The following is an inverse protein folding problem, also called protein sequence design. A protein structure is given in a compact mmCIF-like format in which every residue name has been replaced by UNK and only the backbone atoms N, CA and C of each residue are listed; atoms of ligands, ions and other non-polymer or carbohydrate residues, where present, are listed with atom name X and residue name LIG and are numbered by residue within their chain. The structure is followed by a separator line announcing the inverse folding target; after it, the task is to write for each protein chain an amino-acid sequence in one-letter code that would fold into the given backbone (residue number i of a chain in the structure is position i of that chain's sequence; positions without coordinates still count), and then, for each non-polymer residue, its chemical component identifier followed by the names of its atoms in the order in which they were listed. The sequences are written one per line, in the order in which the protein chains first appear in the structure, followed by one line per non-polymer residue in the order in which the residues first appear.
data_IF_345536951830
#
_entry.id   IF_345536951830
#
_cell.length_a   1.000
_cell.length_b   1.000
_cell.length_c   1.000
_cell.angle_alpha   90.00
_cell.angle_beta   90.00
_cell.angle_gamma   90.00
#
_symmetry.space_group_name_H-M   'P 1'
#
loop_
_entity.id
_entity.type
_entity.pdbx_description
1 polymer ?
#
# COMPACT_ATOMS: atom_id res chain seq x y z
N UNK A 1 5.87 -65.60 -59.43
CA UNK A 1 4.59 -65.37 -59.10
C UNK A 1 4.74 -63.63 -58.41
N UNK A 2 4.02 -63.15 -59.15
CA UNK A 2 3.21 -61.48 -58.76
C UNK A 2 2.38 -61.70 -58.43
N UNK A 3 2.36 -60.88 -57.67
CA UNK A 3 0.67 -59.90 -57.26
C UNK A 3 1.05 -58.40 -56.62
N UNK A 4 0.87 -57.44 -57.46
CA UNK A 4 0.55 -56.31 -57.12
C UNK A 4 -0.47 -55.86 -56.63
N UNK A 5 -0.34 -54.68 -55.69
CA UNK A 5 -1.48 -53.86 -55.57
C UNK A 5 -1.36 -52.67 -54.65
N UNK A 6 -2.07 -51.69 -55.41
CA UNK A 6 -1.27 -50.16 -55.33
C UNK A 6 -2.62 -49.58 -54.20
N UNK A 7 -1.47 -48.56 -53.98
CA UNK A 7 -2.23 -47.15 -53.25
C UNK A 7 -3.26 -46.15 -53.81
N UNK A 8 -4.11 -46.30 -52.69
CA UNK A 8 -4.85 -44.84 -53.12
C UNK A 8 -4.67 -43.65 -52.68
N UNK A 9 -3.91 -42.54 -52.91
CA UNK A 9 -3.70 -41.63 -52.44
C UNK A 9 -5.22 -41.21 -52.18
N UNK A 10 -5.50 -40.24 -50.62
CA UNK A 10 -6.11 -39.54 -50.29
C UNK A 10 -5.81 -38.11 -50.32
N UNK A 11 -5.92 -37.15 -50.89
CA UNK A 11 -6.05 -35.77 -50.88
C UNK A 11 -6.47 -35.15 -49.73
N UNK A 12 -5.75 -34.41 -49.15
CA UNK A 12 -6.06 -33.00 -48.32
C UNK A 12 -5.79 -31.99 -49.01
N UNK A 13 -6.63 -31.16 -49.04
CA UNK A 13 -6.16 -30.12 -49.64
C UNK A 13 -5.80 -28.61 -49.37
N UNK A 14 -4.47 -28.43 -50.12
CA UNK A 14 -3.66 -26.98 -50.36
C UNK A 14 -4.86 -25.76 -49.76
N UNK A 15 -4.61 -24.89 -48.95
CA UNK A 15 -5.30 -23.41 -49.11
C UNK A 15 -6.67 -23.26 -48.30
N UNK A 16 -6.69 -23.19 -47.06
CA UNK A 16 -7.15 -21.59 -46.78
C UNK A 16 -6.13 -20.40 -46.07
N UNK A 17 -5.73 -19.88 -46.26
CA UNK A 17 -5.25 -18.76 -45.53
C UNK A 17 -5.63 -18.83 -44.05
N UNK A 18 -5.18 -18.63 -42.92
CA UNK A 18 -5.05 -18.26 -41.66
C UNK A 18 -4.92 -16.87 -42.21
N UNK A 19 -5.95 -15.75 -41.51
CA UNK A 19 -6.28 -14.90 -41.37
C UNK A 19 -5.17 -14.42 -40.63
N UNK A 20 -4.14 -13.55 -41.28
CA UNK A 20 -3.20 -13.24 -40.07
C UNK A 20 -3.83 -11.72 -39.54
N UNK A 21 -4.63 -12.25 -38.53
CA UNK A 21 -5.38 -11.49 -37.40
C UNK A 21 -4.09 -10.85 -36.86
N UNK A 22 -3.94 -9.27 -37.17
CA UNK A 22 -2.81 -8.08 -36.58
C UNK A 22 -3.18 -8.17 -35.18
N UNK A 23 -2.99 -8.92 -34.21
CA UNK A 23 -2.69 -9.05 -32.80
C UNK A 23 -2.79 -7.50 -32.61
N UNK A 24 -2.01 -6.60 -33.04
CA UNK A 24 -2.21 -5.16 -32.32
C UNK A 24 -3.21 -4.46 -32.28
N UNK A 25 -4.18 -4.73 -33.23
CA UNK A 25 -5.35 -4.33 -33.28
C UNK A 25 -6.70 -4.53 -32.39
N UNK A 26 -6.35 -5.73 -31.76
CA UNK A 26 -7.20 -5.99 -30.72
C UNK A 26 -7.32 -5.04 -29.25
N UNK A 27 -6.52 -5.00 -29.03
CA UNK A 27 -5.47 -4.91 -27.75
C UNK A 27 -6.03 -3.39 -27.40
N UNK A 28 -6.87 -2.96 -26.43
CA UNK A 28 -7.51 -1.42 -26.02
C UNK A 28 -6.35 -0.65 -25.09
N UNK A 29 -6.07 0.47 -25.67
CA UNK A 29 -4.61 1.22 -25.03
C UNK A 29 -4.58 1.05 -23.99
N UNK A 30 -3.04 0.59 -23.48
CA UNK A 30 -3.24 0.27 -22.18
C UNK A 30 -3.23 2.13 -21.49
N UNK A 31 -3.79 2.18 -20.17
CA UNK A 31 -4.50 3.12 -19.70
C UNK A 31 -3.29 3.30 -18.78
N UNK A 32 -2.36 4.52 -19.31
CA UNK A 32 -1.34 5.04 -18.26
C UNK A 32 -1.93 5.41 -16.59
N UNK A 33 -1.13 5.16 -15.63
CA UNK A 33 -1.76 5.43 -14.50
C UNK A 33 -1.40 7.20 -14.37
N UNK A 34 -2.14 7.80 -13.59
CA UNK A 34 -2.43 9.32 -13.98
C UNK A 34 -1.26 9.51 -12.59
N UNK A 35 -0.39 11.21 -12.79
CA UNK A 35 0.26 11.63 -11.47
C UNK A 35 -0.48 11.59 -10.70
N UNK A 36 0.16 11.36 -9.49
CA UNK A 36 -0.24 11.57 -8.33
C UNK A 36 -1.42 10.68 -7.60
N UNK A 37 -1.68 9.29 -8.51
CA UNK A 37 -2.48 8.10 -8.17
C UNK A 37 -1.53 7.10 -7.79
N UNK A 38 -1.84 6.66 -6.40
CA UNK A 38 -1.36 5.29 -5.68
C UNK A 38 -1.25 4.35 -6.46
N UNK A 39 -0.65 3.15 -6.63
CA UNK A 39 -0.58 1.99 -7.02
C UNK A 39 -1.46 1.28 -5.89
N UNK A 40 -2.54 0.37 -6.16
CA UNK A 40 -3.45 -0.03 -5.07
C UNK A 40 -2.95 -1.74 -5.09
N UNK A 41 -3.41 -2.19 -4.01
CA UNK A 41 -2.86 -3.97 -3.96
C UNK A 41 -3.30 -4.94 -5.42
N UNK A 42 -4.45 -4.57 -5.84
CA UNK A 42 -4.69 -4.91 -7.21
C UNK A 42 -3.77 -4.79 -8.23
N UNK A 43 -3.81 -3.42 -8.14
CA UNK A 43 -2.26 -2.93 -9.10
C UNK A 43 -1.39 -3.97 -8.95
N UNK A 44 -0.65 -4.03 -8.12
CA UNK A 44 0.47 -4.75 -7.05
C UNK A 44 0.85 -5.83 -7.53
N UNK A 45 -0.25 -6.31 -7.52
CA UNK A 45 -0.55 -8.02 -7.65
C UNK A 45 -0.71 -8.57 -8.97
N UNK A 46 -1.34 -7.14 -9.84
CA UNK A 46 -1.13 -7.72 -11.74
C UNK A 46 0.77 -7.85 -11.91
N UNK A 47 1.35 -6.59 -11.42
CA UNK A 47 2.79 -6.59 -11.86
C UNK A 47 3.10 -7.49 -11.20
N UNK A 48 3.09 -8.55 -10.22
CA UNK A 48 3.60 -9.74 -9.72
C UNK A 48 2.80 -11.27 -10.79
N UNK A 49 1.80 -10.72 -11.02
CA UNK A 49 1.46 -12.08 -11.43
C UNK A 49 2.18 -11.84 -13.36
N UNK A 50 2.43 -10.48 -13.90
CA UNK A 50 3.24 -10.37 -15.27
C UNK A 50 4.62 -10.72 -15.33
N UNK A 51 5.15 -10.50 -13.41
CA UNK A 51 6.51 -11.10 -13.05
C UNK A 51 6.88 -12.18 -13.36
N UNK A 52 5.72 -12.75 -12.20
CA UNK A 52 6.29 -14.04 -12.33
C UNK A 52 6.18 -14.89 -13.47
N UNK A 53 5.47 -15.27 -14.99
CA UNK A 53 6.12 -16.35 -15.52
C UNK A 53 6.81 -15.54 -16.75
N UNK A 54 7.33 -14.30 -16.99
CA UNK A 54 7.97 -13.80 -17.45
C UNK A 54 9.62 -13.97 -17.15
N UNK A 55 9.83 -13.90 -15.56
CA UNK A 55 10.94 -14.80 -15.22
C UNK A 55 11.36 -15.87 -15.83
N UNK A 56 10.21 -16.50 -15.55
CA UNK A 56 10.45 -18.33 -15.68
C UNK A 56 10.77 -18.87 -17.29
N UNK A 57 9.84 -17.78 -18.14
CA UNK A 57 10.30 -17.79 -19.75
C UNK A 57 11.51 -17.06 -20.12
N UNK A 58 12.13 -16.00 -19.32
CA UNK A 58 13.18 -15.46 -19.44
C UNK A 58 13.82 -15.33 -18.95
N UNK A 59 14.90 -16.43 -18.25
CA UNK A 59 15.85 -16.35 -17.46
C UNK A 59 17.12 -15.44 -17.28
N UNK A 60 17.51 -15.34 -18.72
CA UNK A 60 18.63 -14.92 -19.12
C UNK A 60 18.59 -13.08 -19.73
N UNK A 61 16.90 -12.96 -19.45
CA UNK A 61 16.66 -11.44 -19.91
C UNK A 61 17.48 -10.50 -18.98
N UNK A 62 18.15 -9.22 -19.04
CA UNK A 62 18.61 -8.34 -18.36
C UNK A 62 17.18 -7.56 -17.16
N UNK A 63 17.76 -7.40 -16.29
CA UNK A 63 16.56 -7.02 -15.17
C UNK A 63 15.98 -5.58 -15.18
N UNK A 64 16.50 -4.82 -15.74
CA UNK A 64 15.99 -3.49 -16.75
C UNK A 64 15.08 -3.62 -17.73
N UNK A 65 15.23 -4.86 -18.51
CA UNK A 65 14.50 -4.70 -19.50
C UNK A 65 13.08 -5.60 -19.24
N UNK A 66 13.14 -6.67 -18.33
CA UNK A 66 12.05 -7.23 -17.93
C UNK A 66 11.02 -6.23 -17.27
N UNK A 67 11.87 -5.56 -16.49
CA UNK A 67 11.11 -4.28 -15.79
C UNK A 67 10.08 -3.31 -16.68
N UNK A 68 11.18 -2.46 -17.85
CA UNK A 68 10.56 -1.80 -18.63
C UNK A 68 9.31 -2.78 -19.51
N UNK A 69 9.26 -3.94 -19.86
CA UNK A 69 8.49 -5.00 -20.92
C UNK A 69 6.86 -4.87 -19.39
N UNK A 70 6.91 -5.46 -18.32
CA UNK A 70 5.88 -5.11 -17.51
C UNK A 70 5.54 -3.93 -17.19
N UNK A 71 6.47 -2.59 -17.27
CA UNK A 71 5.44 -1.16 -17.27
C UNK A 71 4.77 -0.94 -18.32
N UNK A 72 5.17 -1.18 -19.06
CA UNK A 72 4.42 -1.29 -20.82
C UNK A 72 3.18 -2.06 -20.94
N UNK A 73 3.12 -2.92 -19.95
CA UNK A 73 2.33 -4.25 -20.04
C UNK A 73 1.03 -3.55 -18.81
N UNK A 74 1.58 -3.18 -17.64
CA UNK A 74 1.20 -2.84 -16.71
C UNK A 74 0.57 -1.58 -16.90
N UNK A 75 0.82 -0.34 -17.74
CA UNK A 75 0.61 0.86 -17.67
C UNK A 75 0.82 1.39 -16.25
N UNK A 76 2.24 0.92 -15.28
CA UNK A 76 2.17 1.71 -14.14
C UNK A 76 3.81 1.80 -14.57
N UNK A 77 4.32 3.27 -14.12
CA UNK A 77 5.52 3.79 -14.12
C UNK A 77 6.83 2.66 -13.50
N UNK A 78 7.88 2.77 -14.54
CA UNK A 78 9.09 1.38 -14.30
C UNK A 78 9.23 1.24 -12.82
N UNK A 79 9.62 2.76 -12.13
CA UNK A 79 10.46 3.13 -10.76
C UNK A 79 9.33 2.29 -9.50
N UNK A 80 7.95 2.28 -9.95
CA UNK A 80 6.78 1.53 -9.05
C UNK A 80 6.88 0.01 -9.33
N UNK A 81 6.73 -0.39 -10.53
CA UNK A 81 7.00 -2.13 -10.85
C UNK A 81 8.65 -2.54 -9.99
N UNK A 82 9.57 -1.85 -10.36
CA UNK A 82 10.45 -2.15 -9.45
C UNK A 82 10.57 -2.36 -8.27
N UNK A 83 10.09 -0.84 -7.77
CA UNK A 83 9.77 -0.71 -6.21
C UNK A 83 8.74 -2.42 -5.72
N UNK A 84 7.50 -2.04 -6.60
CA UNK A 84 6.52 -3.59 -6.14
C UNK A 84 6.93 -5.01 -6.28
N UNK A 85 8.35 -5.18 -6.76
CA UNK A 85 9.14 -6.57 -7.45
C UNK A 85 9.77 -7.01 -6.09
N UNK A 86 10.45 -5.67 -5.46
CA UNK A 86 11.40 -5.36 -4.84
C UNK A 86 10.50 -6.06 -3.13
N UNK A 87 9.57 -5.16 -2.70
CA UNK A 87 8.91 -6.17 -2.26
C UNK A 87 7.96 -6.98 -1.98
N UNK A 88 7.58 -7.49 -2.78
CA UNK A 88 6.94 -8.86 -3.24
C UNK A 88 8.49 -9.74 -2.85
N UNK A 89 9.64 -9.89 -3.40
CA UNK A 89 10.80 -10.79 -3.38
C UNK A 89 11.16 -11.08 -2.01
N UNK A 90 10.79 -9.54 -1.25
CA UNK A 90 11.48 -9.50 0.38
C UNK A 90 10.44 -10.31 1.56
N UNK A 91 9.49 -9.62 0.95
CA UNK A 91 8.26 -9.99 2.20
C UNK A 91 7.12 -11.18 1.55
N UNK A 92 7.31 -11.54 0.29
CA UNK A 92 6.15 -12.82 0.17
C UNK A 92 4.99 -12.17 -0.74
N UNK A 93 4.73 -10.98 -0.05
CA UNK A 93 3.45 -10.42 -0.29
C UNK A 93 3.81 -8.40 -0.94
N UNK A 94 2.65 -8.62 -1.28
CA UNK A 94 1.98 -7.07 -1.82
C UNK A 94 1.56 -6.30 -0.92
N UNK A 95 2.00 -4.95 -0.08
CA UNK A 95 1.15 -4.62 0.96
C UNK A 95 0.54 -2.93 0.63
N UNK A 96 -1.29 -2.94 0.66
CA UNK A 96 -1.60 -2.00 0.53
C UNK A 96 -0.97 -0.73 1.12
N UNK A 97 -1.28 0.18 0.22
CA UNK A 97 -0.61 2.03 0.39
C UNK A 97 -1.37 2.54 1.79
N UNK A 98 -0.59 2.68 2.29
CA UNK A 98 -1.45 3.50 3.80
C UNK A 98 -1.92 4.28 3.31
N UNK A 99 -3.75 4.55 3.48
CA UNK A 99 -4.68 5.35 3.22
C UNK A 99 -5.15 6.05 4.40
N UNK A 100 -4.73 5.84 5.49
CA UNK A 100 -4.36 6.80 6.55
C UNK A 100 -3.84 7.57 6.85
N UNK A 101 -3.61 8.97 7.36
CA UNK A 101 -2.07 9.44 7.56
C UNK A 101 -2.13 9.02 9.15
N UNK A 102 -1.11 8.73 9.33
CA UNK A 102 -0.63 8.77 10.73
C UNK A 102 -0.41 9.97 11.40
N UNK A 103 -1.34 10.72 12.25
CA UNK A 103 -0.89 11.83 12.67
C UNK A 103 -0.67 12.11 14.43
N UNK A 104 0.10 12.33 14.95
CA UNK A 104 0.43 12.21 16.28
C UNK A 104 -1.12 12.76 17.10
N UNK A 105 -1.66 12.14 18.24
CA UNK A 105 -2.33 12.95 18.70
C UNK A 105 -1.82 13.88 19.75
N UNK A 106 -2.54 14.62 20.09
CA UNK A 106 -1.89 15.32 21.93
C UNK A 106 -1.46 14.37 22.83
N UNK A 107 -2.19 13.28 22.63
CA UNK A 107 -1.68 12.19 24.16
C UNK A 107 -0.08 11.75 23.46
N UNK A 108 0.42 11.66 22.35
CA UNK A 108 1.51 10.99 21.94
C UNK A 108 2.42 12.42 22.23
N UNK A 109 1.74 13.32 22.14
CA UNK A 109 2.95 15.09 22.38
C UNK A 109 3.42 15.08 23.91
N UNK A 110 2.17 14.40 24.84
CA UNK A 110 2.69 14.83 26.26
C UNK A 110 3.50 13.27 26.80
N UNK A 111 4.45 13.57 27.18
CA UNK A 111 5.63 12.77 27.51
C UNK A 111 4.70 11.97 29.08
N UNK A 112 4.99 10.76 29.49
CA UNK A 112 4.48 10.50 30.66
C UNK A 112 5.13 10.75 31.93
N UNK A 113 6.54 11.82 32.52
CA UNK A 113 6.30 12.30 33.15
C UNK A 113 5.48 13.55 33.68
N UNK A 114 5.04 14.51 32.38
CA UNK A 114 3.97 15.57 31.69
C UNK A 114 2.16 15.16 32.24
N UNK A 115 2.11 13.71 31.76
CA UNK A 115 0.78 12.79 32.20
C UNK A 115 1.30 12.66 33.96
N UNK A 116 2.21 12.02 34.44
CA UNK A 116 2.06 11.94 35.74
C UNK A 116 1.89 13.32 36.62
N UNK A 117 2.55 14.70 36.37
CA UNK A 117 1.99 15.84 36.93
C UNK A 117 1.05 16.20 36.52
N UNK A 118 -0.18 15.82 35.17
CA UNK A 118 -1.13 16.19 35.36
C UNK A 118 -1.93 15.56 36.78
N UNK A 119 -1.65 13.88 36.67
CA UNK A 119 -2.09 13.45 37.63
C UNK A 119 -2.44 13.71 38.79
N UNK A 120 -0.84 14.05 39.27
CA UNK A 120 -1.14 14.49 40.97
C UNK A 120 -1.83 16.09 40.72
N UNK A 121 -2.14 17.04 40.16
CA UNK A 121 -2.41 18.18 39.68
C UNK A 121 -3.80 17.82 39.95
N UNK A 122 -4.60 16.74 39.52
CA UNK A 122 -6.03 16.46 39.76
C UNK A 122 -6.12 15.64 40.86
N UNK A 123 -5.38 14.97 41.64
CA UNK A 123 -5.13 14.58 42.74
C UNK A 123 -5.07 15.42 44.53
N UNK A 124 -4.13 16.91 43.87
CA UNK A 124 -4.23 17.48 44.76
C UNK A 124 -5.62 18.23 44.76
N UNK A 125 -6.72 18.15 43.77
CA UNK A 125 -7.66 18.90 43.77
C UNK A 125 -8.65 18.00 44.84
N UNK A 126 -8.66 16.75 45.31
CA UNK A 126 -9.62 15.61 45.36
C UNK A 126 -9.03 15.67 47.29
N UNK A 127 -7.75 15.85 47.41
CA UNK A 127 -6.96 15.84 48.94
C UNK A 127 -7.40 17.36 49.20
N UNK A 128 -8.08 18.63 48.37
CA UNK A 128 -8.36 19.71 48.77
C UNK A 128 -10.04 19.55 49.29
N UNK A 129 -10.90 18.20 48.70
CA UNK A 129 -12.14 18.20 48.72
C UNK A 129 -13.01 19.25 47.70
N UNK A 130 -11.99 19.62 46.66
CA UNK A 130 -13.01 20.21 45.77
C UNK A 130 -13.02 19.56 44.27
N UNK A 131 -14.00 19.59 43.42
CA UNK A 131 -13.92 18.49 42.95
C UNK A 131 -13.43 18.85 41.46
N UNK A 132 -12.56 18.55 40.74
CA UNK A 132 -11.77 18.81 39.89
C UNK A 132 -12.61 18.71 38.64
N UNK A 133 -12.88 20.38 38.09
CA UNK A 133 -13.60 20.95 36.98
C UNK A 133 -12.40 20.92 35.73
N UNK A 134 -12.50 20.92 34.68
CA UNK A 134 -11.81 20.48 33.29
C UNK A 134 -11.78 22.20 33.19
N UNK A 135 -12.13 23.24 33.72
CA UNK A 135 -11.74 24.92 33.80
C UNK A 135 -10.72 24.83 34.86
N UNK A 136 -10.54 24.32 36.41
CA UNK A 136 -9.99 24.33 36.79
C UNK A 136 -8.83 24.30 36.98
N UNK A 137 -8.55 22.59 36.03
CA UNK A 137 -7.64 22.05 35.89
C UNK A 137 -6.65 22.47 34.82
N UNK A 138 -7.44 23.11 33.77
CA UNK A 138 -6.70 23.95 33.17
C UNK A 138 -6.42 25.15 33.38
N UNK A 139 -6.70 25.67 33.87
CA UNK A 139 -5.96 26.93 34.55
C UNK A 139 -4.75 26.19 35.54
N UNK A 140 -5.05 25.35 36.67
CA UNK A 140 -3.87 24.88 37.20
C UNK A 140 -2.86 23.91 36.42
N UNK A 141 -2.59 24.03 35.49
CA UNK A 141 -1.75 23.15 34.41
C UNK A 141 -1.53 24.51 33.65
N UNK A 142 -1.99 25.27 33.04
CA UNK A 142 -1.40 26.16 32.69
C UNK A 142 -0.56 27.21 33.55
N UNK A 143 -0.87 27.72 34.69
CA UNK A 143 -0.19 28.22 35.75
C UNK A 143 0.98 27.83 36.36
N UNK A 144 1.39 26.48 35.93
CA UNK A 144 2.58 25.95 36.41
C UNK A 144 3.56 25.91 35.02
N UNK A 145 4.89 26.60 34.70
CA UNK A 145 5.24 27.19 33.82
C UNK A 145 6.29 25.37 33.84
N UNK A 146 6.38 24.37 34.48
CA UNK A 146 7.11 23.48 34.18
C UNK A 146 6.42 21.98 32.97
N UNK A 147 4.44 22.32 33.20
CA UNK A 147 4.36 21.57 31.97
C UNK A 147 3.79 22.56 30.92
N UNK A 148 3.33 21.35 29.84
CA UNK A 148 2.93 22.06 28.69
C UNK A 148 1.53 22.87 29.14
N UNK A 149 1.12 24.05 27.91
CA UNK A 149 -0.16 24.62 28.12
C UNK A 149 -1.43 23.57 27.41
N UNK A 150 -2.58 23.26 27.61
CA UNK A 150 -3.05 22.56 27.17
C UNK A 150 -4.32 22.60 27.22
N UNK A 151 -5.10 23.29 25.70
CA UNK A 151 -6.63 23.51 25.84
C UNK A 151 -7.63 22.37 26.64
N UNK A 152 -8.80 23.07 27.15
CA UNK A 152 -9.89 22.35 27.51
C UNK A 152 -10.52 21.12 26.92
N UNK A 153 -10.12 20.94 25.53
CA UNK A 153 -10.38 19.96 24.25
C UNK A 153 -9.26 19.03 24.53
N UNK A 154 -8.39 19.48 24.22
CA UNK A 154 -6.81 18.34 24.64
C UNK A 154 -7.07 17.98 26.17
N UNK A 155 -7.15 18.44 26.85
CA UNK A 155 -7.29 17.99 28.41
C UNK A 155 -7.97 16.76 28.58
N UNK A 156 -9.83 16.82 27.81
CA UNK A 156 -10.71 15.65 28.10
C UNK A 156 -10.31 14.37 27.34
N UNK A 157 -9.12 14.65 25.95
CA UNK A 157 -8.50 13.19 25.65
C UNK A 157 -7.66 13.11 26.62
N UNK A 158 -6.75 13.85 27.29
CA UNK A 158 -5.64 13.23 28.15
C UNK A 158 -6.55 12.83 29.32
N UNK A 159 -7.08 13.31 29.89
CA UNK A 159 -8.37 12.77 31.26
C UNK A 159 -8.63 11.21 30.90
N UNK A 160 -9.24 11.19 29.40
CA UNK A 160 -9.62 9.49 29.21
C UNK A 160 -8.99 8.65 29.24
N UNK A 161 -7.37 8.56 28.53
CA UNK A 161 -6.36 8.34 28.92
C UNK A 161 -5.47 8.12 30.40
N UNK A 162 -5.89 9.07 30.97
CA UNK A 162 -5.38 8.88 32.55
C UNK A 162 -6.72 8.14 33.33
N UNK A 163 -7.73 7.73 33.04
CA UNK A 163 -8.85 6.81 33.22
C UNK A 163 -9.50 8.06 34.36
N UNK A 164 -9.72 9.25 33.94
CA UNK A 164 -10.46 9.84 35.31
C UNK A 164 -11.67 10.45 34.31
#
# INVERSE_FOLDING_TARGET
MNTSNELPSTNHPTTSAEPNVDFKKISSPIKKNEKGRFVGKRQKLMIVNLYKPKKQQQPGMKYKELMASISADSGIGMRKVIQTISEYKNTGECKSPNKTKIRPTIIDKIDDFNKNAIRQKIHGFWFRNEIPSIKKIVQAINDDPDLPNLPSTSLRRVLKELNF
#
